data_IF_650477166534
#
_entry.id   IF_650477166534
#
_cell.length_a   1.000
_cell.length_b   1.000
_cell.length_c   1.000
_cell.angle_alpha   90.00
_cell.angle_beta   90.00
_cell.angle_gamma   90.00
#
_symmetry.space_group_name_H-M   'P 1'
#
loop_
_entity.id
_entity.type
_entity.pdbx_description
1 polymer ?
#
# COMPACT_ATOMS: atom_id res chain seq x y z
N UNK A 1 -56.95 34.68 -32.20
CA UNK A 1 -56.31 33.52 -32.83
C UNK A 1 -54.82 33.67 -32.35
N UNK A 2 -55.29 34.60 -31.64
CA UNK A 2 -53.11 34.91 -30.97
C UNK A 2 -52.65 34.22 -29.82
N UNK A 3 -54.15 33.59 -28.82
CA UNK A 3 -54.19 32.55 -27.63
C UNK A 3 -53.48 31.01 -27.94
N UNK A 4 -54.01 30.74 -28.86
CA UNK A 4 -53.70 29.34 -29.75
C UNK A 4 -52.45 29.17 -30.11
N UNK A 5 -51.67 29.90 -30.61
CA UNK A 5 -51.08 29.38 -30.92
C UNK A 5 -49.71 29.65 -29.72
N UNK A 6 -50.33 30.55 -28.27
CA UNK A 6 -49.33 30.50 -27.39
C UNK A 6 -49.53 28.91 -26.55
N UNK A 7 -50.48 28.60 -26.56
CA UNK A 7 -50.86 26.70 -26.36
C UNK A 7 -50.02 25.94 -26.64
N UNK A 8 -49.89 25.67 -28.40
CA UNK A 8 -48.93 25.26 -29.46
C UNK A 8 -47.77 25.52 -29.01
N UNK A 9 -46.95 26.19 -28.59
CA UNK A 9 -45.94 26.64 -28.76
C UNK A 9 -45.24 26.07 -26.81
N UNK A 10 -46.42 26.71 -25.90
CA UNK A 10 -45.85 25.67 -24.63
C UNK A 10 -45.79 24.20 -24.66
N UNK A 11 -46.77 23.87 -25.45
CA UNK A 11 -47.09 22.31 -25.45
C UNK A 11 -45.78 21.34 -26.71
N UNK A 12 -44.89 22.07 -27.47
CA UNK A 12 -44.26 21.98 -27.89
C UNK A 12 -42.70 22.08 -27.08
N UNK A 13 -42.48 22.74 -26.31
CA UNK A 13 -41.39 23.30 -25.50
C UNK A 13 -41.36 21.28 -24.14
N UNK A 14 -42.13 21.01 -23.70
CA UNK A 14 -42.21 20.60 -22.73
C UNK A 14 -41.88 19.28 -23.12
N UNK A 15 -42.25 18.56 -24.81
CA UNK A 15 -42.01 17.59 -25.45
C UNK A 15 -40.45 17.47 -25.51
N UNK A 16 -39.49 18.66 -25.55
CA UNK A 16 -38.25 18.73 -25.97
C UNK A 16 -37.02 18.25 -24.88
N UNK A 17 -38.05 18.54 -23.00
CA UNK A 17 -37.86 18.34 -21.90
C UNK A 17 -36.90 17.24 -21.46
N UNK A 18 -38.14 16.15 -21.94
CA UNK A 18 -38.37 14.65 -21.50
C UNK A 18 -37.21 13.52 -22.16
N UNK A 19 -36.03 14.23 -22.75
CA UNK A 19 -35.16 12.96 -23.45
C UNK A 19 -34.06 13.35 -23.02
N UNK A 20 -34.04 13.04 -21.50
CA UNK A 20 -33.16 12.31 -21.12
C UNK A 20 -33.04 10.98 -21.52
N UNK A 21 -31.81 10.63 -22.46
CA UNK A 21 -31.65 9.49 -22.29
C UNK A 21 -30.83 8.98 -21.51
N UNK A 22 -31.89 8.09 -20.58
CA UNK A 22 -30.46 7.30 -19.74
C UNK A 22 -29.46 7.06 -20.91
N UNK A 23 -28.19 7.01 -20.79
CA UNK A 23 -27.10 6.42 -21.11
C UNK A 23 -27.07 5.18 -19.93
N UNK A 24 -27.63 4.42 -20.08
CA UNK A 24 -27.49 2.91 -19.88
C UNK A 24 -25.81 3.05 -19.95
N UNK A 25 -24.95 3.19 -19.05
CA UNK A 25 -23.59 2.90 -18.71
C UNK A 25 -23.25 1.37 -19.34
N UNK A 26 -23.64 1.14 -20.42
CA UNK A 26 -23.27 -0.37 -20.97
C UNK A 26 -21.88 -0.81 -20.30
N UNK A 27 -22.05 -1.52 -19.31
CA UNK A 27 -20.68 -2.28 -19.36
C UNK A 27 -20.00 -2.36 -20.72
N UNK A 28 -19.18 -2.43 -20.78
CA UNK A 28 -18.32 -2.34 -22.21
C UNK A 28 -18.98 -3.62 -22.86
N UNK A 29 -19.30 -3.44 -23.99
CA UNK A 29 -19.92 -4.66 -24.61
C UNK A 29 -18.64 -5.59 -25.06
N UNK A 30 -18.39 -6.64 -24.53
CA UNK A 30 -17.43 -7.46 -24.65
C UNK A 30 -16.70 -7.66 -26.57
N UNK A 31 -15.79 -6.50 -26.73
CA UNK A 31 -15.17 -6.10 -27.81
C UNK A 31 -15.43 -7.23 -28.97
N UNK A 32 -16.35 -6.97 -30.25
CA UNK A 32 -16.48 -7.43 -31.15
C UNK A 32 -15.27 -7.54 -32.49
N UNK A 33 -14.32 -6.57 -31.78
CA UNK A 33 -13.30 -6.97 -32.21
C UNK A 33 -11.95 -7.97 -32.06
N UNK A 34 -12.05 -7.95 -30.73
CA UNK A 34 -11.34 -9.17 -30.00
C UNK A 34 -11.83 -10.80 -30.80
N UNK A 35 -12.88 -10.88 -31.10
CA UNK A 35 -13.67 -11.56 -31.38
C UNK A 35 -13.29 -11.61 -32.86
N UNK A 36 -13.41 -10.89 -33.48
CA UNK A 36 -12.37 -10.89 -35.27
C UNK A 36 -11.39 -11.30 -35.59
N UNK A 37 -10.64 -10.48 -34.36
CA UNK A 37 -8.97 -11.22 -34.44
C UNK A 37 -8.71 -12.55 -33.80
N UNK A 38 -9.70 -13.10 -32.65
CA UNK A 38 -9.42 -14.55 -32.30
C UNK A 38 -10.07 -15.24 -33.56
N UNK A 39 -10.80 -14.92 -34.42
CA UNK A 39 -11.82 -15.54 -35.41
C UNK A 39 -10.32 -15.61 -36.89
N UNK A 40 -9.79 -14.53 -36.96
CA UNK A 40 -8.87 -14.57 -38.08
C UNK A 40 -7.62 -15.52 -37.94
N UNK A 41 -7.55 -15.90 -36.58
CA UNK A 41 -5.84 -16.81 -36.32
C UNK A 41 -6.39 -17.96 -36.26
N UNK A 42 -7.74 -18.27 -36.53
CA UNK A 42 -8.16 -19.82 -35.95
C UNK A 42 -7.99 -20.72 -37.90
N UNK A 43 -6.79 -20.78 -38.13
CA UNK A 43 -6.64 -21.87 -38.70
C UNK A 43 -6.15 -23.21 -37.98
N UNK A 44 -7.21 -24.11 -37.30
CA UNK A 44 -6.94 -25.25 -36.82
C UNK A 44 -7.08 -25.46 -35.18
N UNK A 45 -7.30 -24.84 -34.73
CA UNK A 45 -7.69 -25.21 -32.98
C UNK A 45 -9.24 -24.23 -32.37
N UNK A 46 -9.75 -25.34 -31.89
CA UNK A 46 -10.86 -25.27 -31.10
C UNK A 46 -11.06 -24.18 -30.22
N UNK A 47 -11.45 -23.16 -30.62
CA UNK A 47 -11.00 -21.94 -29.50
C UNK A 47 -11.77 -22.38 -27.92
N UNK A 48 -11.44 -23.23 -27.31
CA UNK A 48 -12.09 -23.21 -25.64
C UNK A 48 -12.29 -21.65 -24.80
N UNK A 49 -13.10 -21.81 -24.02
CA UNK A 49 -13.03 -20.68 -23.07
C UNK A 49 -12.42 -20.15 -22.48
N UNK A 50 -11.78 -21.64 -22.22
CA UNK A 50 -10.17 -20.88 -21.65
C UNK A 50 -9.07 -20.58 -22.08
N UNK A 51 -9.27 -20.44 -23.62
CA UNK A 51 -8.03 -19.88 -24.97
C UNK A 51 -8.61 -18.76 -24.95
N UNK A 52 -9.85 -18.30 -25.06
CA UNK A 52 -10.32 -16.75 -25.03
C UNK A 52 -9.54 -16.04 -24.03
N UNK A 53 -10.32 -16.34 -22.55
CA UNK A 53 -9.94 -15.77 -21.54
C UNK A 53 -8.55 -15.70 -21.57
N UNK A 54 -7.70 -16.22 -21.69
CA UNK A 54 -5.97 -16.34 -21.86
C UNK A 54 -5.37 -15.55 -22.82
N UNK A 55 -6.27 -15.69 -23.82
CA UNK A 55 -5.44 -14.48 -25.23
C UNK A 55 -6.26 -13.04 -24.31
N UNK A 56 -7.25 -13.26 -23.76
CA UNK A 56 -7.98 -11.64 -23.58
C UNK A 56 -7.02 -10.91 -22.49
N UNK A 57 -6.62 -12.02 -21.29
CA UNK A 57 -5.85 -11.46 -20.30
C UNK A 57 -4.38 -10.98 -20.72
N UNK A 58 -3.32 -12.23 -21.60
CA UNK A 58 -2.39 -11.79 -22.53
C UNK A 58 -2.63 -10.35 -23.05
N UNK A 59 -3.81 -9.79 -23.66
CA UNK A 59 -3.56 -9.17 -24.62
C UNK A 59 -3.95 -7.69 -23.73
N UNK A 60 -4.84 -7.89 -22.58
CA UNK A 60 -5.05 -6.59 -21.59
C UNK A 60 -3.57 -6.45 -20.79
N UNK A 61 -2.69 -7.23 -20.63
CA UNK A 61 -1.48 -7.13 -19.66
C UNK A 61 -0.22 -6.25 -21.07
N UNK A 62 -0.73 -6.63 -22.46
CA UNK A 62 0.49 -6.05 -23.15
C UNK A 62 -0.08 -4.23 -23.26
N UNK A 63 -1.31 -4.56 -23.32
CA UNK A 63 -2.00 -2.92 -23.12
C UNK A 63 -1.81 -2.00 -22.41
N UNK A 64 -1.70 -2.44 -21.10
CA UNK A 64 -1.22 -1.89 -19.54
C UNK A 64 0.30 -1.66 -19.83
N UNK A 65 1.02 -2.30 -20.02
CA UNK A 65 2.38 -2.15 -20.20
C UNK A 65 2.61 -1.30 -21.12
N UNK A 66 2.08 -1.25 -22.31
CA UNK A 66 2.67 -0.19 -23.80
C UNK A 66 2.19 1.31 -22.67
N UNK A 67 1.08 1.16 -22.16
CA UNK A 67 0.33 2.72 -21.24
C UNK A 67 0.99 3.01 -20.41
N UNK A 68 1.60 2.36 -19.50
CA UNK A 68 2.59 2.35 -18.83
C UNK A 68 3.84 3.30 -18.79
N UNK A 69 4.67 2.11 -20.17
CA UNK A 69 5.54 2.84 -20.43
C UNK A 69 5.21 4.19 -20.82
N UNK A 70 4.29 4.70 -22.35
CA UNK A 70 4.07 5.85 -22.67
C UNK A 70 3.70 6.62 -21.51
N UNK A 71 3.20 6.43 -20.28
CA UNK A 71 2.75 7.83 -19.36
C UNK A 71 3.81 7.98 -18.72
N UNK A 72 4.99 6.83 -18.13
CA UNK A 72 6.38 7.08 -17.40
C UNK A 72 7.12 8.19 -18.76
N UNK A 73 7.23 7.63 -19.84
CA UNK A 73 8.14 8.57 -20.74
C UNK A 73 7.53 10.03 -21.06
N UNK A 74 5.96 10.14 -20.73
CA UNK A 74 5.39 11.66 -20.67
C UNK A 74 5.83 12.33 -19.57
N UNK A 75 5.84 11.66 -18.76
CA UNK A 75 5.43 12.39 -16.95
C UNK A 75 7.31 13.01 -16.88
N UNK A 76 8.09 11.77 -17.27
CA UNK A 76 9.61 12.02 -16.94
C UNK A 76 10.03 13.27 -17.92
N UNK A 77 9.58 13.52 -19.09
CA UNK A 77 9.85 14.72 -20.00
C UNK A 77 9.42 15.93 -19.53
N UNK A 78 8.17 15.29 -18.97
CA UNK A 78 7.63 16.88 -18.48
C UNK A 78 7.97 17.47 -17.58
N UNK A 79 8.51 16.67 -16.17
CA UNK A 79 9.16 16.99 -15.34
C UNK A 79 10.61 17.20 -15.20
N UNK A 80 11.52 16.67 -15.97
CA UNK A 80 12.82 16.47 -16.64
C UNK A 80 13.48 15.18 -15.29
N UNK A 81 12.80 13.93 -14.93
CA UNK A 81 13.18 12.92 -14.39
C UNK A 81 13.90 11.91 -15.20
N UNK A 82 14.90 11.08 -14.68
CA UNK A 82 15.25 10.20 -15.60
C UNK A 82 14.59 8.94 -15.19
N UNK A 83 14.20 7.44 -16.09
CA UNK A 83 13.33 6.62 -15.67
C UNK A 83 14.72 5.56 -15.54
N UNK A 84 13.68 5.00 -14.20
CA UNK A 84 14.70 3.67 -13.83
C UNK A 84 13.75 2.95 -14.16
N UNK A 85 14.45 2.03 -15.66
CA UNK A 85 14.12 0.80 -16.41
C UNK A 85 13.94 -0.33 -15.75
N UNK A 86 14.68 -0.73 -14.98
CA UNK A 86 14.30 -2.24 -13.97
C UNK A 86 12.75 -1.75 -13.31
N UNK A 87 12.72 -0.87 -12.82
CA UNK A 87 11.29 -0.63 -12.25
C UNK A 87 10.23 -0.58 -12.89
N UNK A 88 10.44 0.11 -14.30
CA UNK A 88 9.26 -0.15 -15.13
C UNK A 88 8.95 -1.24 -15.14
N UNK A 89 10.16 -2.11 -16.04
CA UNK A 89 9.65 -3.22 -16.17
C UNK A 89 9.10 -4.18 -15.48
N UNK A 90 9.44 -4.06 -14.22
CA UNK A 90 8.41 -4.71 -13.06
C UNK A 90 7.17 -4.42 -13.22
N UNK A 91 6.91 -3.14 -12.90
CA UNK A 91 5.47 -2.41 -12.67
C UNK A 91 4.87 -2.88 -14.56
N UNK A 92 5.17 -2.93 -15.54
CA UNK A 92 4.85 -3.12 -16.56
C UNK A 92 3.74 -5.03 -16.36
N UNK A 93 4.79 -5.89 -16.04
CA UNK A 93 4.34 -7.08 -15.66
C UNK A 93 2.87 -7.35 -14.70
N UNK A 94 2.74 -6.79 -14.05
CA UNK A 94 2.05 -6.46 -12.33
C UNK A 94 0.28 -6.61 -13.11
N UNK A 95 -0.24 -7.36 -12.50
CA UNK A 95 -1.72 -7.88 -12.68
C UNK A 95 -1.88 -6.83 -11.44
N UNK A 96 -2.70 -5.49 -11.89
CA UNK A 96 -3.30 -4.57 -10.47
C UNK A 96 -4.18 -4.81 -9.85
N UNK A 97 -5.01 -6.47 -10.55
CA UNK A 97 -6.07 -7.06 -9.86
C UNK A 97 -5.74 -7.86 -8.99
N UNK A 98 -4.77 -8.41 -8.78
CA UNK A 98 -4.14 -9.51 -7.88
C UNK A 98 -3.75 -8.57 -6.64
N UNK A 99 -3.77 -8.81 -5.69
CA UNK A 99 -2.89 -8.88 -4.42
C UNK A 99 -1.60 -9.44 -4.26
N UNK A 100 -1.90 -10.81 -4.94
CA UNK A 100 -0.30 -11.58 -5.00
C UNK A 100 0.09 -11.24 -5.98
N UNK A 101 0.14 -10.50 -7.08
CA UNK A 101 1.13 -10.36 -7.84
C UNK A 101 1.46 -9.24 -7.72
N UNK A 102 0.49 -8.46 -6.84
CA UNK A 102 0.78 -6.65 -6.39
C UNK A 102 2.51 -7.10 -5.22
N UNK A 103 2.01 -8.03 -4.76
CA UNK A 103 3.10 -7.85 -3.28
C UNK A 103 4.45 -8.54 -4.00
N UNK A 104 4.52 -9.42 -5.05
CA UNK A 104 5.39 -9.90 -5.22
C UNK A 104 6.59 -9.17 -6.52
N UNK A 105 5.62 -8.18 -6.87
CA UNK A 105 6.03 -7.03 -7.87
C UNK A 105 6.86 -6.29 -6.99
N UNK A 106 6.39 -5.44 -5.84
CA UNK A 106 6.57 -4.66 -4.99
C UNK A 106 7.80 -5.43 -3.99
N UNK A 107 7.95 -6.40 -3.71
CA UNK A 107 8.65 -7.19 -2.73
C UNK A 107 10.51 -7.02 -4.03
N UNK A 108 10.36 -6.85 -5.21
CA UNK A 108 11.28 -6.20 -5.56
C UNK A 108 12.00 -5.20 -5.92
N UNK A 109 11.05 -4.05 -5.52
CA UNK A 109 11.47 -3.00 -5.97
C UNK A 109 12.56 -2.04 -5.20
N UNK A 110 13.67 -1.18 -5.58
CA UNK A 110 14.49 -0.77 -4.56
C UNK A 110 13.74 0.78 -4.37
N UNK A 111 14.08 1.13 -3.16
CA UNK A 111 13.68 2.66 -2.82
C UNK A 111 14.57 3.20 -3.39
N UNK A 112 13.76 4.66 -4.66
CA UNK A 112 14.65 5.90 -5.07
C UNK A 112 14.72 6.73 -4.55
N UNK A 113 13.83 7.11 -2.96
CA UNK A 113 13.30 8.79 -2.59
C UNK A 113 14.64 9.06 -1.71
N UNK A 114 15.31 9.68 -1.72
CA UNK A 114 15.93 10.82 -0.44
C UNK A 114 15.05 11.43 0.42
N UNK A 115 14.99 11.15 1.60
CA UNK A 115 14.96 12.12 3.13
C UNK A 115 14.54 13.68 2.38
N UNK A 116 14.37 14.69 3.02
CA UNK A 116 14.66 16.22 2.97
C UNK A 116 14.91 16.14 4.76
N UNK A 117 15.25 17.45 4.83
CA UNK A 117 15.50 18.07 5.89
C UNK A 117 14.21 17.35 7.27
N UNK A 118 14.42 17.69 8.28
CA UNK A 118 12.94 17.56 8.86
C UNK A 118 12.23 18.44 9.39
N UNK A 119 12.56 20.11 9.20
CA UNK A 119 11.79 21.27 9.41
C UNK A 119 11.72 21.47 7.99
N UNK A 120 11.94 20.85 6.82
CA UNK A 120 11.00 20.90 5.41
C UNK A 120 9.43 20.72 5.53
N UNK A 121 8.99 21.94 4.77
CA UNK A 121 7.58 21.80 4.69
C UNK A 121 7.35 21.49 3.55
N UNK A 122 6.44 20.70 2.97
CA UNK A 122 6.20 20.12 1.34
C UNK A 122 5.18 21.33 1.10
N UNK A 123 5.39 21.20 -0.27
CA UNK A 123 4.55 22.47 -1.27
C UNK A 123 3.63 21.32 -1.24
N UNK A 124 2.36 21.71 -0.70
CA UNK A 124 0.84 21.67 -0.88
C UNK A 124 -0.21 22.30 -1.83
N UNK A 125 0.15 21.93 -3.10
CA UNK A 125 -0.95 22.94 -4.30
C UNK A 125 -1.79 22.37 -5.60
N UNK A 126 -1.82 22.74 -6.53
CA UNK A 126 -2.61 21.75 -7.30
C UNK A 126 -1.65 20.82 -8.35
N UNK A 127 -0.33 21.07 -8.33
CA UNK A 127 0.69 20.07 -9.08
C UNK A 127 0.81 18.87 -8.05
N UNK A 128 -0.01 18.72 -7.12
CA UNK A 128 0.04 17.65 -5.94
C UNK A 128 -0.96 16.55 -6.08
N UNK A 129 -0.74 15.43 -6.27
CA UNK A 129 -1.23 14.31 -6.28
C UNK A 129 -1.56 13.93 -5.57
N UNK A 130 -2.49 13.33 -4.95
CA UNK A 130 -3.05 12.61 -3.80
C UNK A 130 -3.39 11.16 -3.95
N UNK A 131 -2.91 9.92 -3.55
CA UNK A 131 -3.13 8.74 -3.64
C UNK A 131 -4.16 8.49 -2.07
N UNK A 132 -5.43 8.38 -1.52
CA UNK A 132 -5.95 8.00 -0.34
C UNK A 132 -6.74 6.83 -0.63
N UNK A 133 -6.37 5.75 0.27
CA UNK A 133 -7.19 4.93 0.30
C UNK A 133 -8.65 5.16 1.69
N UNK A 134 -9.57 4.20 1.22
CA UNK A 134 -10.64 4.12 2.82
C UNK A 134 -9.90 3.68 3.71
N UNK A 135 -10.74 3.85 4.93
CA UNK A 135 -9.95 2.66 5.79
C UNK A 135 -10.31 1.19 5.21
N UNK A 136 -9.24 -0.15 5.22
CA UNK A 136 -9.60 -1.39 4.82
C UNK A 136 -8.75 -1.99 6.49
N UNK A 137 -9.17 -3.64 6.18
CA UNK A 137 -8.28 -4.55 6.38
C UNK A 137 -8.10 -5.19 6.54
N UNK A 138 -6.52 -5.39 7.65
CA UNK A 138 -5.25 -6.00 6.88
C UNK A 138 -5.70 -7.53 7.81
N UNK A 139 -5.12 -8.57 6.61
CA UNK A 139 -5.24 -10.15 6.64
C UNK A 139 -4.30 -10.73 6.97
N UNK A 140 -4.49 -11.62 8.39
CA UNK A 140 -3.91 -12.30 9.28
C UNK A 140 -3.24 -13.42 7.86
N UNK A 141 -1.64 -13.36 8.46
CA UNK A 141 -1.01 -14.34 7.43
C UNK A 141 -0.18 -15.35 8.08
N UNK A 142 -0.34 -16.66 8.14
CA UNK A 142 0.84 -17.65 8.26
C UNK A 142 1.63 -17.59 6.82
N UNK A 143 1.84 -17.12 6.25
CA UNK A 143 3.16 -17.30 5.16
C UNK A 143 2.78 -15.58 4.22
N UNK A 144 3.68 -14.88 4.29
CA UNK A 144 3.84 -13.40 3.53
C UNK A 144 3.92 -13.49 2.44
N UNK A 145 3.23 -12.63 1.72
CA UNK A 145 3.59 -12.22 0.17
C UNK A 145 4.75 -11.59 -0.21
N UNK A 146 5.14 -10.89 1.12
CA UNK A 146 5.97 -9.45 1.19
C UNK A 146 7.48 -10.40 1.02
N UNK A 147 7.64 -11.01 1.71
CA UNK A 147 9.05 -11.57 2.14
C UNK A 147 9.42 -12.94 2.62
N UNK A 148 8.70 -13.83 2.16
CA UNK A 148 8.48 -15.28 2.26
C UNK A 148 8.79 -16.16 3.34
N UNK A 149 8.57 -15.58 4.69
CA UNK A 149 8.61 -15.42 5.96
C UNK A 149 7.40 -16.45 6.19
N UNK A 150 7.07 -17.55 7.29
CA UNK A 150 6.04 -17.86 7.78
C UNK A 150 6.15 -17.53 8.96
N UNK A 151 4.88 -17.39 9.74
CA UNK A 151 4.23 -16.40 11.00
C UNK A 151 3.13 -17.51 12.10
N UNK A 152 3.10 -17.23 13.10
CA UNK A 152 2.04 -17.57 13.79
C UNK A 152 0.73 -17.27 13.48
N UNK A 153 0.11 -18.82 13.63
CA UNK A 153 -1.22 -19.12 13.14
C UNK A 153 -2.25 -18.38 14.64
N UNK A 154 -1.66 -18.48 15.47
CA UNK A 154 -2.48 -18.28 16.70
C UNK A 154 -2.39 -16.51 16.86
N UNK A 155 -3.49 -16.13 17.57
CA UNK A 155 -4.46 -15.05 17.91
C UNK A 155 -3.82 -13.86 19.61
N UNK A 156 -2.27 -14.09 20.20
CA UNK A 156 -1.65 -14.11 21.37
C UNK A 156 -1.55 -12.01 21.07
N UNK A 157 -1.00 -11.39 19.91
CA UNK A 157 -0.86 -10.28 19.84
C UNK A 157 -2.39 -9.12 19.34
N UNK A 158 -2.73 -9.69 18.56
CA UNK A 158 -3.99 -9.27 17.26
C UNK A 158 -5.44 -9.89 17.89
N UNK A 159 -6.48 -9.16 18.38
CA UNK A 159 -7.26 -9.66 19.16
C UNK A 159 -8.31 -10.39 17.82
N UNK A 160 -8.99 -11.97 18.13
CA UNK A 160 -9.63 -12.32 17.24
C UNK A 160 -10.64 -11.95 16.81
N UNK A 161 -11.02 -12.37 15.58
CA UNK A 161 -12.93 -11.33 14.92
C UNK A 161 -12.76 -9.83 15.61
N UNK A 162 -11.42 -9.24 15.55
CA UNK A 162 -11.54 -7.63 15.16
C UNK A 162 -10.84 -7.44 14.45
N UNK A 163 -11.36 -6.58 13.69
CA UNK A 163 -10.59 -5.86 11.94
C UNK A 163 -9.26 -4.68 12.64
N UNK A 164 -8.13 -5.57 11.90
CA UNK A 164 -7.15 -4.39 12.44
C UNK A 164 -6.86 -3.09 10.99
N UNK A 165 -7.67 -2.02 11.08
CA UNK A 165 -7.47 -1.04 10.27
C UNK A 165 -6.72 0.06 9.65
N UNK A 166 -6.20 0.22 8.49
CA UNK A 166 -5.37 1.13 8.46
C UNK A 166 -6.05 2.35 6.93
N UNK A 167 -5.34 3.15 7.22
CA UNK A 167 -5.42 3.94 5.97
C UNK A 167 -4.62 4.77 5.62
N UNK A 168 -4.16 4.78 4.37
CA UNK A 168 -3.00 5.37 3.53
C UNK A 168 -3.21 6.49 3.04
N UNK A 169 -2.27 7.64 3.04
CA UNK A 169 -2.59 8.87 1.97
C UNK A 169 -1.37 9.43 1.87
N UNK A 170 -1.18 9.14 0.53
CA UNK A 170 0.41 9.73 0.01
C UNK A 170 0.19 11.14 -0.95
N UNK A 171 0.97 11.76 -0.91
CA UNK A 171 1.19 13.32 -1.61
C UNK A 171 2.39 13.21 -2.52
N UNK A 172 2.06 13.71 -3.72
CA UNK A 172 3.16 13.93 -4.83
C UNK A 172 3.07 15.11 -5.61
N UNK A 173 4.26 15.58 -5.39
CA UNK A 173 4.29 16.82 -6.25
C UNK A 173 5.13 16.87 -7.52
N UNK A 174 4.98 16.35 -8.39
CA UNK A 174 5.80 15.96 -9.92
C UNK A 174 6.85 16.98 -10.02
N UNK A 175 6.06 18.15 -9.86
CA UNK A 175 6.72 19.57 -10.56
C UNK A 175 7.91 19.85 -9.36
N UNK A 176 7.41 19.62 -8.07
CA UNK A 176 8.69 19.91 -6.66
C UNK A 176 9.64 19.12 -6.50
N UNK A 177 8.85 17.57 -7.15
CA UNK A 177 10.23 16.83 -6.85
C UNK A 177 9.64 15.78 -5.10
N UNK A 178 8.58 16.54 -4.69
CA UNK A 178 8.08 15.90 -3.19
C UNK A 178 7.56 15.38 -3.05
N UNK A 179 7.46 13.99 -1.89
CA UNK A 179 6.56 12.87 -1.53
C UNK A 179 6.40 13.10 -0.08
N UNK A 180 5.13 12.66 0.09
CA UNK A 180 5.03 12.50 2.15
C UNK A 180 3.89 11.17 2.00
N UNK A 181 3.39 11.29 3.24
CA UNK A 181 2.53 10.46 3.54
C UNK A 181 2.14 10.54 4.30
N UNK A 182 0.62 10.32 4.90
CA UNK A 182 0.12 10.25 6.21
C UNK A 182 -0.24 8.36 6.47
N UNK A 183 -0.55 8.25 7.63
CA UNK A 183 -0.93 6.67 8.01
C UNK A 183 -1.50 6.78 9.50
N UNK A 184 -3.20 6.11 9.14
CA UNK A 184 -3.42 5.87 10.31
C UNK A 184 -3.94 4.45 10.51
N UNK A 185 -4.06 4.54 11.53
CA UNK A 185 -4.49 2.83 11.85
C UNK A 185 -5.65 2.82 13.53
N UNK A 186 -6.21 1.48 12.79
CA UNK A 186 -6.85 1.12 14.27
C UNK A 186 -7.11 -0.20 15.05
N UNK A 187 -6.17 -0.49 15.83
CA UNK A 187 -5.28 -1.98 16.23
C UNK A 187 -6.15 -2.30 17.49
N UNK A 188 -6.66 -3.67 17.73
CA UNK A 188 -7.55 -3.91 18.57
C UNK A 188 -6.14 -5.00 19.38
N UNK A 189 -5.60 -4.74 20.10
CA UNK A 189 -4.14 -5.78 20.95
C UNK A 189 -5.26 -7.00 22.22
N UNK A 190 -4.57 -8.09 21.74
CA UNK A 190 -5.23 -9.15 23.07
C UNK A 190 -4.93 -9.00 24.34
N UNK A 191 -3.88 -7.87 24.70
CA UNK A 191 -3.34 -7.83 26.06
C UNK A 191 -3.31 -6.50 26.08
N UNK A 192 -3.41 -6.09 27.68
CA UNK A 192 -3.80 -4.68 28.54
C UNK A 192 -2.03 -3.73 28.21
N UNK A 193 -2.58 -2.57 27.62
CA UNK A 193 -1.65 -1.71 27.51
C UNK A 193 -1.83 -0.74 28.94
N UNK A 194 -0.37 0.09 28.84
CA UNK A 194 -0.21 1.14 29.57
C UNK A 194 -2.10 2.66 29.84
N UNK A 195 -2.39 2.46 28.43
CA UNK A 195 -3.57 3.60 28.04
C UNK A 195 -4.88 2.53 27.72
N UNK A 196 -4.80 1.61 27.04
CA UNK A 196 -5.80 0.77 26.59
C UNK A 196 -5.98 -0.40 27.55
N UNK A 197 -7.67 -1.06 28.03
CA UNK A 197 -7.59 -1.92 28.20
C UNK A 197 -7.66 -3.23 26.97
N UNK A 198 -7.13 -4.07 27.64
CA UNK A 198 -7.41 -5.81 27.00
C UNK A 198 -8.46 -5.73 25.42
N UNK A 199 -8.15 -5.67 24.26
CA UNK A 199 -9.45 -5.75 23.39
C UNK A 199 -10.08 -4.72 23.14
N UNK A 200 -9.28 -3.30 23.66
CA UNK A 200 -9.90 -2.15 23.34
C UNK A 200 -9.52 -1.46 22.02
N UNK A 201 -9.92 -0.63 20.65
CA UNK A 201 -9.37 -0.23 19.64
C UNK A 201 -8.61 1.03 20.02
N UNK A 202 -7.53 0.94 19.81
CA UNK A 202 -6.49 1.74 19.71
C UNK A 202 -6.58 2.60 18.21
N UNK A 203 -6.75 4.13 18.45
CA UNK A 203 -6.40 4.48 16.94
C UNK A 203 -5.40 5.54 17.04
N UNK A 204 -4.52 5.70 15.85
CA UNK A 204 -3.77 7.29 15.74
C UNK A 204 -3.45 7.12 14.57
N UNK A 205 -2.53 8.14 14.43
CA UNK A 205 -2.18 8.20 13.12
C UNK A 205 -0.49 9.18 13.27
N UNK A 206 0.56 8.87 12.10
CA UNK A 206 1.45 10.07 11.94
C UNK A 206 1.61 10.24 10.72
N UNK A 207 2.46 11.35 10.15
CA UNK A 207 3.00 11.69 9.05
C UNK A 207 4.57 11.49 8.71
N UNK A 208 4.51 11.28 7.98
CA UNK A 208 6.03 11.19 7.12
C UNK A 208 6.58 12.46 6.99
N UNK A 209 8.41 11.97 7.53
CA UNK A 209 9.37 13.69 6.35
C UNK A 209 8.85 13.38 5.24
N UNK A 210 8.87 14.61 4.29
CA UNK A 210 9.16 14.57 2.98
C UNK A 210 10.00 14.24 2.56
N UNK A 211 10.09 13.52 0.99
CA UNK A 211 11.34 13.06 0.45
C UNK A 211 11.43 13.62 -0.92
N UNK A 212 12.40 13.62 -1.52
CA UNK A 212 12.56 13.88 -2.86
C UNK A 212 12.97 12.96 -3.80
N UNK A 213 12.85 12.92 -5.00
CA UNK A 213 13.00 12.23 -6.14
C UNK A 213 13.67 12.45 -7.51
N UNK A 214 14.63 11.41 -7.97
CA UNK A 214 14.54 12.22 -9.37
C UNK A 214 14.81 11.33 -10.62
N UNK A 215 13.69 10.06 -10.04
CA UNK A 215 13.15 9.70 -11.18
C UNK A 215 12.36 8.62 -11.24
N UNK A 216 11.45 8.25 -12.35
CA UNK A 216 10.18 7.80 -12.25
C UNK A 216 10.69 5.71 -12.78
N UNK A 217 9.60 5.28 -12.34
CA UNK A 217 8.57 5.14 -11.26
C UNK A 217 9.22 5.68 -9.72
N UNK A 218 8.30 6.20 -9.03
CA UNK A 218 8.92 6.39 -7.81
C UNK A 218 8.71 5.15 -6.92
N UNK A 219 9.33 4.93 -6.04
CA UNK A 219 9.65 3.75 -5.23
C UNK A 219 10.07 4.27 -3.47
N UNK A 220 8.96 4.50 -3.06
CA UNK A 220 9.06 4.67 -1.46
C UNK A 220 8.63 3.70 -0.18
N UNK A 221 9.65 3.32 0.88
CA UNK A 221 8.93 2.65 1.78
C UNK A 221 9.11 3.40 3.43
N UNK A 222 8.62 3.14 4.07
CA UNK A 222 8.83 3.22 5.49
C UNK A 222 8.32 2.38 6.37
N UNK A 223 9.65 2.19 7.63
CA UNK A 223 8.85 1.18 8.63
C UNK A 223 8.87 2.53 9.86
N UNK A 224 8.16 2.02 10.80
CA UNK A 224 7.33 2.78 12.08
C UNK A 224 7.10 1.35 12.93
N UNK A 225 7.17 1.83 14.17
CA UNK A 225 6.68 1.71 15.36
C UNK A 225 5.66 2.12 16.21
N UNK A 226 4.05 1.55 16.67
CA UNK A 226 3.33 1.91 17.24
C UNK A 226 3.84 1.07 18.60
N UNK A 227 4.62 2.61 19.50
CA UNK A 227 4.93 2.34 20.71
C UNK A 227 3.44 2.75 21.54
N UNK A 228 3.19 2.41 23.25
CA UNK A 228 2.28 2.06 23.49
C UNK A 228 2.29 3.76 24.54
N UNK A 229 3.77 4.35 24.73
CA UNK A 229 4.31 5.64 25.12
C UNK A 229 3.98 6.59 24.47
N UNK A 230 4.84 6.15 23.26
CA UNK A 230 4.97 7.39 22.25
C UNK A 230 3.99 7.52 21.55
N UNK A 231 3.09 6.51 20.93
CA UNK A 231 2.11 6.77 19.84
C UNK A 231 3.16 6.31 18.48
N UNK A 232 2.58 6.21 17.41
CA UNK A 232 3.43 6.00 16.22
C UNK A 232 4.66 7.28 15.96
N UNK A 233 6.20 6.24 16.05
CA UNK A 233 7.50 6.94 15.94
C UNK A 233 8.10 6.05 14.47
N UNK A 234 8.53 7.52 13.84
CA UNK A 234 9.89 6.99 13.13
C UNK A 234 10.95 5.96 13.96
N UNK A 235 11.38 5.06 13.55
CA UNK A 235 12.88 4.28 14.14
C UNK A 235 11.87 3.00 15.35
N UNK A 236 12.40 2.19 14.25
CA UNK A 236 11.68 0.84 14.78
C UNK A 236 12.79 -0.12 15.65
N UNK A 237 14.03 0.61 16.01
CA UNK A 237 15.14 -0.21 16.27
C UNK A 237 16.15 -0.95 15.95
N UNK A 238 15.34 -1.34 14.07
CA UNK A 238 16.13 -1.93 13.45
C UNK A 238 17.23 -1.20 12.55
N UNK A 239 18.39 -2.44 12.12
CA UNK A 239 19.34 -1.49 10.70
C UNK A 239 18.59 -1.24 9.56
N UNK A 240 17.52 0.02 9.31
CA UNK A 240 17.29 -0.41 8.04
C UNK A 240 18.27 0.21 6.56
N UNK A 241 19.47 0.29 7.18
CA UNK A 241 20.39 0.07 5.97
C UNK A 241 19.98 1.40 4.78
N UNK A 242 20.22 0.95 3.83
CA UNK A 242 19.66 1.71 2.57
C UNK A 242 18.40 1.05 2.25
N UNK A 243 17.63 0.31 3.30
CA UNK A 243 16.56 -0.32 2.17
C UNK A 243 15.58 -0.69 3.43
N UNK A 244 14.57 0.22 4.34
CA UNK A 244 13.55 -0.65 4.89
C UNK A 244 13.45 -2.07 5.17
N UNK A 245 13.15 -2.55 6.28
CA UNK A 245 12.84 -4.05 5.89
C UNK A 245 11.37 -3.71 6.15
N UNK A 246 10.90 -4.45 5.23
CA UNK A 246 9.36 -5.07 5.68
C UNK A 246 8.83 -6.22 6.65
N UNK A 247 9.67 -6.33 7.68
CA UNK A 247 9.17 -7.32 8.38
C UNK A 247 10.38 -7.08 9.68
N UNK A 248 10.55 -7.80 11.06
CA UNK A 248 11.64 -7.87 12.21
C UNK A 248 12.02 -9.38 12.14
N UNK A 249 11.82 -10.06 11.21
CA UNK A 249 12.64 -11.08 10.82
C UNK A 249 13.85 -11.30 9.68
N UNK A 250 14.45 -11.69 10.27
CA UNK A 250 16.09 -12.13 9.66
C UNK A 250 15.96 -13.64 9.11
N UNK A 251 15.35 -14.27 10.05
CA UNK A 251 15.66 -15.76 10.17
C UNK A 251 14.63 -16.40 10.32
N UNK A 252 14.10 -18.02 10.25
CA UNK A 252 13.39 -18.50 10.93
C UNK A 252 13.32 -18.47 12.68
N UNK A 253 14.77 -17.86 12.71
CA UNK A 253 15.07 -17.78 14.58
C UNK A 253 15.94 -16.53 14.93
N UNK A 254 15.91 -15.37 14.37
CA UNK A 254 16.30 -14.04 14.77
C UNK A 254 15.93 -12.77 13.66
N UNK A 255 15.87 -11.79 15.25
CA UNK A 255 15.46 -10.69 14.19
C UNK A 255 16.34 -10.21 13.11
N UNK A 256 15.68 -8.97 12.80
CA UNK A 256 16.80 -8.22 12.14
C UNK A 256 17.86 -7.30 12.92
N UNK A 257 18.66 -6.72 12.39
CA UNK A 257 19.86 -6.19 12.67
C UNK A 257 19.84 -5.01 13.65
N UNK A 258 20.53 -3.99 13.44
CA UNK A 258 19.97 -2.97 14.46
C UNK A 258 21.21 -1.98 13.88
N UNK A 259 19.99 -0.44 13.84
CA UNK A 259 20.78 0.58 13.27
C UNK A 259 21.52 1.06 14.12
N UNK A 260 21.97 0.73 15.43
CA UNK A 260 22.42 1.23 16.07
C UNK A 260 23.29 0.80 16.64
N UNK A 261 24.86 1.08 17.31
CA UNK A 261 26.00 0.22 17.84
C UNK A 261 26.54 1.58 18.65
N UNK A 262 26.76 0.71 20.07
CA UNK A 262 27.52 1.50 20.84
C UNK A 262 26.62 1.89 21.77
N UNK A 263 26.52 0.74 22.93
CA UNK A 263 25.32 0.66 24.03
C UNK A 263 23.88 1.17 24.15
N UNK A 264 23.27 1.02 22.79
CA UNK A 264 22.04 1.60 22.49
C UNK A 264 21.08 0.63 23.20
N UNK A 265 19.79 0.98 23.66
CA UNK A 265 18.87 0.10 23.79
C UNK A 265 18.67 -1.03 22.99
N UNK A 266 18.93 -0.34 22.01
CA UNK A 266 18.53 -1.68 20.69
C UNK A 266 19.53 -2.56 20.60
N UNK A 267 20.53 -2.55 20.67
CA UNK A 267 21.59 -3.18 20.57
C UNK A 267 21.72 -4.95 21.54
N UNK A 268 21.20 -4.36 22.73
CA UNK A 268 20.39 -5.53 23.19
C UNK A 268 19.68 -6.74 22.58
N UNK A 269 19.32 -7.64 22.14
CA UNK A 269 18.56 -8.44 21.51
C UNK A 269 16.98 -8.47 22.43
N UNK A 270 17.40 -8.75 23.81
CA UNK A 270 16.18 -9.54 25.06
C UNK A 270 15.30 -8.11 25.17
N UNK A 271 15.97 -6.48 24.73
CA UNK A 271 15.44 -5.23 24.39
C UNK A 271 14.63 -5.23 23.57
N UNK A 272 15.25 -5.98 22.06
CA UNK A 272 14.14 -5.65 21.12
C UNK A 272 13.04 -7.18 21.37
N UNK A 273 13.11 -7.89 21.53
CA UNK A 273 12.16 -8.94 22.12
C UNK A 273 11.31 -7.88 23.44
N UNK A 274 11.98 -7.41 24.07
CA UNK A 274 10.75 -6.90 25.07
C UNK A 274 10.58 -5.96 24.36
N UNK A 275 10.55 -5.10 23.63
CA UNK A 275 9.83 -4.00 23.11
C UNK A 275 8.91 -4.28 22.45
N UNK A 276 8.97 -5.50 21.65
CA UNK A 276 7.88 -5.83 20.79
C UNK A 276 7.16 -7.27 20.89
N UNK A 277 6.84 -7.34 22.41
CA UNK A 277 6.57 -8.66 23.45
C UNK A 277 5.55 -8.37 23.54
N UNK A 278 3.87 -8.81 23.72
CA UNK A 278 2.70 -8.90 24.57
C UNK A 278 2.14 -9.31 25.52
N UNK A 279 3.19 -10.50 25.86
CA UNK A 279 3.17 -11.17 27.23
C UNK A 279 3.23 -10.66 27.86
N UNK A 280 2.51 -10.45 29.19
CA UNK A 280 2.44 -10.21 30.45
C UNK A 280 4.01 -11.02 31.08
N UNK A 281 4.79 -10.62 31.70
CA UNK A 281 6.00 -10.72 32.31
C UNK A 281 6.20 -12.04 32.87
N UNK A 282 6.75 -13.24 33.01
CA UNK A 282 6.79 -14.00 33.82
C UNK A 282 8.77 -13.92 34.59
N UNK A 283 9.25 -12.85 33.64
CA UNK A 283 10.76 -13.09 33.67
C UNK A 283 12.04 -12.02 34.12
N UNK A 284 10.80 -10.93 34.92
CA UNK A 284 11.78 -9.70 34.97
C UNK A 284 12.00 -8.74 34.24
N UNK A 285 12.09 -8.82 33.28
CA UNK A 285 12.10 -7.55 32.12
C UNK A 285 10.82 -7.09 31.57
N UNK A 286 10.63 -5.69 31.77
CA UNK A 286 9.55 -4.96 30.88
C UNK A 286 8.95 -5.83 29.51
N UNK A 287 7.31 -5.95 29.24
CA UNK A 287 7.25 -5.84 27.98
C UNK A 287 6.34 -4.58 27.40
N UNK A 288 6.76 -4.57 26.49
CA UNK A 288 5.94 -2.84 25.96
C UNK A 288 5.44 -2.92 25.24
N UNK A 289 5.12 -3.76 24.55
CA UNK A 289 3.70 -4.37 23.51
C UNK A 289 3.49 -3.50 22.59
N UNK A 290 4.70 -2.92 21.70
CA UNK A 290 4.71 -2.38 20.47
C UNK A 290 4.50 -2.95 19.56
N UNK A 291 4.19 -2.23 18.60
CA UNK A 291 3.51 -3.20 17.12
C UNK A 291 4.72 -2.60 15.82
N UNK A 292 4.97 -3.11 15.37
CA UNK A 292 6.17 -2.97 14.26
C UNK A 292 5.07 -2.77 12.86
N UNK A 293 5.55 -1.51 12.26
CA UNK A 293 4.78 -1.41 11.15
C UNK A 293 5.28 -1.29 9.95
N UNK A 294 4.92 -0.93 8.52
CA UNK A 294 5.52 -1.18 7.22
C UNK A 294 5.05 -0.79 6.18
N UNK A 295 5.44 0.28 5.48
CA UNK A 295 4.13 0.56 3.95
C UNK A 295 5.40 0.83 2.77
N UNK A 296 4.95 0.03 1.74
CA UNK A 296 5.42 0.78 0.50
C UNK A 296 4.67 1.17 -0.37
N UNK A 297 5.28 2.24 -1.18
CA UNK A 297 4.62 2.80 -2.36
C UNK A 297 5.46 3.19 -3.65
N UNK A 298 4.31 3.03 -4.68
CA UNK A 298 4.96 3.28 -5.81
C UNK A 298 3.75 3.77 -6.64
N UNK A 299 4.71 4.57 -7.44
CA UNK A 299 3.66 5.38 -8.83
C UNK A 299 4.76 5.72 -10.08
N UNK A 300 4.12 5.28 -11.25
CA UNK A 300 4.67 5.23 -12.15
C UNK A 300 4.86 6.58 -12.94
N UNK A 301 3.69 7.37 -13.04
CA UNK A 301 3.60 8.26 -13.81
C UNK A 301 2.28 9.53 -12.80
N UNK A 302 2.60 10.79 -13.38
CA UNK A 302 1.29 11.69 -12.33
C UNK A 302 0.19 11.03 -13.03
N UNK A 303 -0.72 11.64 -12.24
CA UNK A 303 -2.16 10.93 -12.22
C UNK A 303 -2.29 9.41 -12.48
N UNK A 304 -1.33 8.58 -12.40
CA UNK A 304 -1.29 7.23 -12.29
C UNK A 304 -1.92 6.11 -11.33
N UNK A 305 -2.39 5.19 -11.55
CA UNK A 305 -2.94 4.32 -10.68
C UNK A 305 -1.21 3.88 -9.95
N UNK A 306 -1.22 3.85 -8.83
CA UNK A 306 -0.40 3.64 -7.94
C UNK A 306 -0.44 2.54 -7.14
N UNK A 307 0.58 1.61 -6.79
CA UNK A 307 0.28 0.44 -5.96
C UNK A 307 1.19 0.86 -4.14
N UNK A 308 -0.10 -0.03 -3.37
CA UNK A 308 0.60 0.16 -1.95
C UNK A 308 0.61 -1.43 -1.57
N UNK A 309 1.50 -1.62 -0.38
CA UNK A 309 1.62 -2.72 0.56
C UNK A 309 1.60 -1.76 2.21
N UNK A 310 1.04 -2.53 3.00
CA UNK A 310 0.69 -2.28 4.53
C UNK A 310 1.15 -3.53 5.18
N UNK A 311 1.85 -3.63 6.10
CA UNK A 311 2.20 -4.83 6.88
C UNK A 311 2.33 -4.47 8.74
N UNK A 312 1.73 -4.79 9.77
CA UNK A 312 2.38 -4.80 10.68
C UNK A 312 2.19 -6.32 11.73
N UNK A 313 3.14 -6.32 12.08
CA UNK A 313 3.88 -7.47 13.10
C UNK A 313 3.73 -6.61 15.05
N UNK A 314 3.32 -7.96 15.53
CA UNK A 314 4.05 -8.18 17.02
C UNK A 314 4.39 -9.56 17.07
N UNK A 315 5.16 -10.23 18.21
CA UNK A 315 5.13 -11.19 19.09
C UNK A 315 4.40 -11.94 20.61
N UNK A 316 4.61 -12.79 20.75
CA UNK A 316 4.86 -12.99 22.11
C UNK A 316 5.60 -13.91 22.84
N UNK A 317 6.23 -13.85 23.85
CA UNK A 317 6.95 -14.85 24.53
C UNK A 317 6.88 -14.91 25.84
N UNK A 318 6.46 -15.57 26.51
CA UNK A 318 6.82 -16.05 28.04
C UNK A 318 8.50 -15.65 28.83
N UNK A 319 9.30 -16.05 27.64
CA UNK A 319 10.77 -15.35 28.29
C UNK A 319 11.37 -14.35 26.86
N UNK A 320 11.20 -12.89 27.32
CA UNK A 320 11.82 -11.89 26.64
C UNK A 320 13.33 -11.85 25.67
N UNK A 321 13.77 -13.02 26.65
CA UNK A 321 15.06 -12.88 26.78
C UNK A 321 15.15 -14.38 25.00
N UNK A 322 14.65 -15.31 25.07
CA UNK A 322 14.47 -15.94 23.84
C UNK A 322 13.97 -16.00 22.73
N UNK A 323 15.32 -15.83 21.90
CA UNK A 323 14.72 -14.52 20.35
C UNK A 323 14.11 -15.69 19.43
N UNK A 324 14.57 -16.90 19.76
CA UNK A 324 14.31 -18.26 18.46
C UNK A 324 12.18 -18.40 18.82
N UNK A 325 12.17 -18.09 20.25
CA UNK A 325 10.88 -18.41 20.41
C UNK A 325 10.38 -17.30 20.38
N UNK A 326 10.42 -15.88 20.29
CA UNK A 326 10.19 -15.22 20.01
C UNK A 326 10.15 -14.35 18.78
N UNK A 327 11.00 -15.41 17.83
CA UNK A 327 10.54 -15.17 16.28
C UNK A 327 9.61 -16.13 15.98
N UNK A 328 9.40 -17.30 16.78
CA UNK A 328 8.41 -17.77 16.22
C UNK A 328 7.17 -17.42 16.59
N UNK A 329 6.85 -16.88 17.43
CA UNK A 329 5.62 -16.12 17.89
C UNK A 329 5.04 -15.21 17.34
N UNK A 330 5.83 -14.40 16.24
CA UNK A 330 5.73 -13.04 15.61
C UNK A 330 4.37 -13.75 14.73
N UNK A 331 3.35 -12.78 15.13
CA UNK A 331 2.09 -12.43 14.19
C UNK A 331 2.35 -11.49 12.86
N UNK A 332 1.80 -11.81 11.63
CA UNK A 332 1.39 -10.92 10.74
C UNK A 332 0.67 -9.97 10.44
N UNK A 333 0.23 -9.17 10.27
CA UNK A 333 -1.58 -9.03 9.32
C UNK A 333 -0.62 -8.40 8.57
N UNK A 334 -1.12 -8.32 6.94
CA UNK A 334 -0.49 -7.83 5.51
C UNK A 334 -1.80 -7.29 4.85
N UNK A 335 -1.51 -6.62 3.24
CA UNK A 335 -2.63 -6.10 2.61
C UNK A 335 -1.75 -5.19 1.84
N UNK A 336 -2.48 -5.61 -0.03
CA UNK A 336 -1.54 -4.96 -0.91
C UNK A 336 -2.45 -4.52 -2.05
N UNK A 337 -2.35 -3.41 -2.83
CA UNK A 337 -3.53 -3.00 -3.51
C UNK A 337 -3.24 -1.73 -4.30
N UNK A 338 -4.02 -1.59 -5.47
CA UNK A 338 -3.65 -0.18 -6.32
C UNK A 338 -4.51 0.60 -5.49
N UNK A 339 -4.20 1.92 -5.84
CA UNK A 339 -4.64 3.06 -5.63
C UNK A 339 -4.73 4.22 -6.45
N UNK A 340 -5.92 4.90 -6.94
CA UNK A 340 -5.91 5.90 -7.77
C UNK A 340 -5.78 7.51 -7.27
N UNK A 341 -4.59 7.77 -7.62
CA UNK A 341 -4.18 9.70 -7.62
C UNK A 341 -5.27 10.48 -8.20
N UNK A 342 -5.52 11.52 -7.42
CA UNK A 342 -6.92 12.56 -7.75
C UNK A 342 -5.51 13.61 -7.65
N UNK A 343 -5.75 15.09 -7.93
CA UNK A 343 -5.28 15.95 -8.08
C UNK A 343 -5.88 16.58 -6.67
N UNK A 344 -4.96 17.03 -5.59
CA UNK A 344 -5.41 17.96 -4.63
C UNK A 344 -6.16 19.05 -5.39
N UNK A 345 -7.87 19.35 -4.41
CA UNK A 345 -8.26 20.29 -4.99
C UNK A 345 -8.48 21.72 -3.45
N UNK A 346 -7.75 21.61 -3.13
CA UNK A 346 -7.31 22.24 -1.87
C UNK A 346 -8.92 22.51 -1.18
N UNK A 347 -8.82 22.93 0.00
CA UNK A 347 -10.05 23.39 0.60
C UNK A 347 -9.90 24.78 0.86
#
# INVERSE_FOLDING_TARGET
MKKFLFIIKITLIILFYNSYSFAVVSTPTPTTALNKIANSMSHSAKNTTQNVANTNSATSKLLNSSKLTAGIQESAAKFGLSIDTKTATILAGVDTSSSASISKAMAQLERNIKGKDQDYIPTLDQDTIVYETDWFALEKVTSSSMNSFSYASTHDVFKEGSDQLVKGKVYVNFKKREMWADMAVKLTLTQETPYFAAGEQISTSMSTGTASFTELPIVADQAFRLSQYYGMTDGTGYDQGSNEFNTMKASATALQDTCCSGDSFWDNTANRVSEYNHDTNSGGQDAWKSVYMYGKFTTASEGGTALGQIAIEGGHHNDNTDEAGFVASIERQEASGAITGKAYEGN
#
